data_IF_987136650205
#
_entry.id   IF_987136650205
#
_cell.length_a   1.000
_cell.length_b   1.000
_cell.length_c   1.000
_cell.angle_alpha   90.00
_cell.angle_beta   90.00
_cell.angle_gamma   90.00
#
_symmetry.space_group_name_H-M   'P 1'
#
loop_
_entity.id
_entity.type
_entity.pdbx_description
1 polymer ?
#
# COMPACT_ATOMS: atom_id res chain seq x y z
N UNK A 1 39.57 -50.01 28.65
CA UNK A 1 38.53 -50.27 29.64
C UNK A 1 37.99 -48.73 30.46
N UNK A 2 36.92 -48.14 29.85
CA UNK A 2 36.38 -47.12 30.95
C UNK A 2 35.37 -47.10 30.40
N UNK A 3 34.28 -46.53 30.72
CA UNK A 3 32.86 -46.98 30.81
C UNK A 3 32.02 -45.83 29.75
N UNK A 4 30.98 -46.31 29.29
CA UNK A 4 30.04 -45.34 29.14
C UNK A 4 29.30 -45.04 30.12
N UNK A 5 28.54 -43.10 30.30
CA UNK A 5 27.68 -42.81 30.82
C UNK A 5 26.59 -42.43 29.83
N UNK A 6 25.76 -43.39 29.92
CA UNK A 6 24.50 -42.30 29.08
C UNK A 6 23.86 -40.72 29.30
N UNK A 7 23.72 -40.53 28.63
CA UNK A 7 22.47 -38.89 29.34
C UNK A 7 21.58 -39.16 27.78
N UNK A 8 20.37 -38.73 28.40
CA UNK A 8 19.17 -38.84 27.93
C UNK A 8 19.25 -38.68 26.25
N UNK A 9 18.48 -39.09 25.31
CA UNK A 9 18.21 -38.76 23.63
C UNK A 9 16.69 -37.93 24.21
N UNK A 10 16.02 -37.10 23.34
CA UNK A 10 15.19 -36.61 22.47
C UNK A 10 14.40 -35.35 22.77
N UNK A 11 14.98 -34.68 21.49
CA UNK A 11 14.31 -33.42 21.34
C UNK A 11 14.51 -33.15 20.25
N UNK A 12 13.87 -33.30 18.63
CA UNK A 12 13.67 -32.66 17.34
C UNK A 12 13.99 -31.08 17.38
N UNK A 13 15.11 -30.55 17.69
CA UNK A 13 15.79 -29.24 16.98
C UNK A 13 15.66 -29.45 15.48
N UNK A 14 14.23 -28.90 14.73
CA UNK A 14 14.89 -28.89 13.47
C UNK A 14 15.39 -27.32 13.26
N UNK A 15 16.83 -27.25 12.69
CA UNK A 15 16.79 -26.33 12.40
C UNK A 15 16.23 -25.55 11.36
N UNK A 16 15.65 -24.11 11.42
CA UNK A 16 14.81 -23.59 10.70
C UNK A 16 15.74 -23.44 9.39
N UNK A 17 14.46 -24.63 8.49
CA UNK A 17 14.91 -24.22 6.71
C UNK A 17 14.58 -23.05 6.45
N UNK A 18 15.98 -22.20 6.62
CA UNK A 18 15.99 -20.67 5.86
C UNK A 18 14.89 -21.27 4.41
N UNK A 19 14.11 -20.86 3.80
CA UNK A 19 12.97 -20.71 3.19
C UNK A 19 13.80 -19.90 1.92
N UNK A 20 15.10 -20.59 1.03
CA UNK A 20 15.25 -19.80 -0.13
C UNK A 20 14.50 -19.32 -0.75
N UNK A 21 14.40 -18.04 -0.74
CA UNK A 21 13.41 -17.19 -1.91
C UNK A 21 13.40 -17.06 -2.82
N UNK A 22 13.17 -18.03 -4.13
CA UNK A 22 13.31 -17.70 -5.69
C UNK A 22 13.57 -16.46 -6.13
N UNK A 23 14.82 -15.78 -6.20
CA UNK A 23 14.71 -14.71 -6.75
C UNK A 23 13.93 -14.83 -8.46
N UNK A 24 12.83 -13.38 -8.36
CA UNK A 24 12.37 -13.69 -9.67
C UNK A 24 13.15 -14.08 -11.36
N UNK A 25 14.48 -13.86 -11.37
CA UNK A 25 15.36 -14.08 -12.11
C UNK A 25 15.41 -15.84 -12.46
N UNK A 26 15.49 -16.32 -11.72
CA UNK A 26 15.40 -17.72 -10.98
C UNK A 26 14.66 -18.50 -11.78
N UNK A 27 12.61 -18.20 -11.80
CA UNK A 27 11.42 -18.50 -12.19
C UNK A 27 11.99 -17.98 -13.94
N UNK A 28 12.15 -16.81 -13.94
CA UNK A 28 12.10 -16.84 -15.59
C UNK A 28 13.12 -17.74 -16.39
N UNK A 29 14.18 -18.01 -15.85
CA UNK A 29 15.04 -18.69 -16.23
C UNK A 29 14.90 -20.30 -16.25
N UNK A 30 14.31 -20.68 -15.52
CA UNK A 30 13.59 -22.09 -15.53
C UNK A 30 12.57 -22.47 -16.61
N UNK A 31 11.29 -21.30 -17.00
CA UNK A 31 10.55 -21.13 -18.01
C UNK A 31 10.91 -21.62 -19.39
N UNK A 32 12.21 -21.25 -19.74
CA UNK A 32 12.70 -21.17 -21.29
C UNK A 32 13.58 -23.00 -21.04
N UNK A 33 13.42 -23.69 -20.24
CA UNK A 33 13.91 -25.17 -20.40
C UNK A 33 12.96 -26.05 -20.50
N UNK A 34 11.64 -26.33 -20.52
CA UNK A 34 10.89 -27.05 -20.31
C UNK A 34 9.35 -26.98 -21.39
N UNK A 35 10.41 -27.22 -22.72
CA UNK A 35 9.87 -27.49 -23.75
C UNK A 35 10.31 -29.43 -24.18
N UNK A 36 9.85 -29.87 -23.24
CA UNK A 36 9.68 -31.56 -23.18
C UNK A 36 9.40 -32.18 -22.10
N UNK A 37 8.56 -32.41 -21.58
CA UNK A 37 7.73 -33.66 -20.98
C UNK A 37 6.36 -33.37 -20.64
N UNK A 38 5.23 -33.39 -21.96
CA UNK A 38 3.84 -33.64 -21.12
C UNK A 38 3.77 -34.97 -20.36
N UNK A 39 3.38 -35.62 -19.54
CA UNK A 39 2.80 -36.06 -18.24
C UNK A 39 2.28 -36.07 -17.33
N UNK A 40 0.77 -36.20 -18.08
CA UNK A 40 -0.28 -36.91 -17.07
C UNK A 40 -0.54 -36.37 -15.43
N UNK A 41 -0.94 -35.70 -15.00
CA UNK A 41 -1.47 -35.76 -13.54
C UNK A 41 -2.01 -34.30 -13.41
N UNK A 42 -3.62 -34.76 -12.88
CA UNK A 42 -4.91 -33.98 -12.72
C UNK A 42 -4.74 -32.81 -11.54
N UNK A 43 -4.51 -31.83 -11.33
CA UNK A 43 -4.25 -31.40 -10.21
C UNK A 43 -5.78 -29.83 -11.10
N UNK A 44 -6.25 -29.67 -9.90
CA UNK A 44 -7.43 -28.85 -9.63
C UNK A 44 -6.63 -27.20 -9.37
N UNK A 45 -5.11 -26.95 -9.10
CA UNK A 45 -5.02 -25.38 -9.23
C UNK A 45 -5.06 -24.82 -10.75
N UNK A 46 -5.70 -25.14 -11.94
CA UNK A 46 -5.47 -24.36 -12.82
C UNK A 46 -6.89 -23.95 -13.23
N UNK A 47 -7.70 -23.62 -11.94
CA UNK A 47 -9.20 -23.06 -12.37
C UNK A 47 -9.00 -22.41 -11.94
N UNK A 48 -7.69 -21.43 -10.81
CA UNK A 48 -7.68 -19.78 -10.48
C UNK A 48 -7.17 -19.14 -11.22
N UNK A 49 -6.24 -19.75 -12.88
CA UNK A 49 -6.16 -18.54 -13.76
C UNK A 49 -6.78 -18.11 -15.10
N UNK A 50 -8.58 -18.20 -14.44
CA UNK A 50 -9.51 -17.96 -15.44
C UNK A 50 -10.55 -16.92 -14.39
N UNK A 51 -9.87 -16.13 -13.53
CA UNK A 51 -10.30 -14.62 -13.77
C UNK A 51 -9.82 -14.10 -14.66
N UNK A 52 -9.89 -14.21 -16.08
CA UNK A 52 -9.65 -13.18 -17.53
C UNK A 52 -9.53 -11.79 -16.68
N UNK A 53 -8.47 -11.28 -16.48
CA UNK A 53 -7.98 -9.97 -16.35
C UNK A 53 -9.45 -9.14 -17.67
N UNK A 54 -10.23 -8.81 -16.82
CA UNK A 54 -10.74 -7.41 -17.78
C UNK A 54 -9.92 -6.50 -18.11
N UNK A 55 -9.87 -6.66 -19.11
CA UNK A 55 -9.18 -5.33 -20.00
C UNK A 55 -9.46 -4.28 -19.18
N UNK A 56 -8.99 -3.80 -17.69
CA UNK A 56 -8.96 -2.55 -17.10
C UNK A 56 -8.23 -1.73 -18.40
N UNK A 57 -8.81 -1.18 -19.09
CA UNK A 57 -8.18 -0.05 -19.77
C UNK A 57 -7.01 0.57 -18.61
N UNK A 58 -5.89 1.28 -19.34
CA UNK A 58 -5.16 1.90 -18.60
C UNK A 58 -5.44 2.81 -17.99
N UNK A 59 -6.12 3.10 -16.67
CA UNK A 59 -7.06 4.82 -16.15
C UNK A 59 -5.45 4.84 -15.16
N UNK A 60 -5.20 5.93 -15.62
CA UNK A 60 -4.19 6.90 -15.14
C UNK A 60 -3.93 6.64 -13.43
N UNK A 61 -3.98 5.66 -12.59
CA UNK A 61 -3.31 5.73 -11.06
C UNK A 61 -3.69 6.62 -10.09
N UNK A 62 -2.98 7.69 -10.42
CA UNK A 62 -2.85 8.95 -10.18
C UNK A 62 -4.05 9.72 -10.15
N UNK A 63 -5.17 9.33 -10.73
CA UNK A 63 -6.73 10.02 -10.48
C UNK A 63 -7.58 9.29 -9.82
N UNK A 64 -6.99 8.04 -9.16
CA UNK A 64 -7.61 6.79 -8.24
C UNK A 64 -8.17 7.60 -7.21
N UNK A 65 -9.33 7.93 -6.65
CA UNK A 65 -9.81 8.54 -5.49
C UNK A 65 -10.64 7.63 -4.33
N UNK A 66 -10.47 8.09 -3.46
CA UNK A 66 -11.10 7.48 -2.20
C UNK A 66 -12.20 8.13 -1.77
N UNK A 67 -13.38 7.86 -1.00
CA UNK A 67 -14.34 8.66 -0.53
C UNK A 67 -14.14 9.25 1.00
N UNK A 68 -13.95 10.45 1.10
CA UNK A 68 -13.75 11.16 1.97
C UNK A 68 -14.55 11.03 2.99
N UNK A 69 -15.55 10.92 2.80
CA UNK A 69 -17.09 11.41 3.62
C UNK A 69 -17.64 9.76 3.71
N UNK A 70 -17.92 9.31 5.17
CA UNK A 70 -18.50 8.23 5.35
C UNK A 70 -18.20 7.86 6.89
N UNK A 71 -19.06 6.72 7.20
CA UNK A 71 -19.64 6.25 8.25
C UNK A 71 -17.98 6.26 9.19
N UNK A 72 -16.62 5.63 8.70
CA UNK A 72 -15.64 5.38 8.80
C UNK A 72 -14.77 6.44 8.18
N UNK A 73 -13.53 6.99 8.76
CA UNK A 73 -12.31 7.64 8.12
C UNK A 73 -11.47 6.52 6.86
N UNK A 74 -11.11 7.18 5.86
CA UNK A 74 -10.66 6.32 4.99
C UNK A 74 -8.59 6.37 5.72
N UNK A 75 -8.08 5.15 5.07
CA UNK A 75 -6.98 4.50 5.26
C UNK A 75 -6.94 3.63 6.80
N UNK A 76 -8.31 3.27 7.17
CA UNK A 76 -8.47 2.22 7.83
C UNK A 76 -8.57 1.05 7.68
N UNK A 77 -9.74 1.06 6.70
CA UNK A 77 -9.90 -0.26 5.94
C UNK A 77 -9.92 -0.38 4.14
N UNK A 78 -9.26 1.16 4.08
CA UNK A 78 -8.68 1.02 2.47
C UNK A 78 -7.84 0.40 2.27
N UNK A 79 -7.46 -0.09 1.20
CA UNK A 79 -6.22 -0.50 0.75
C UNK A 79 -5.10 0.08 0.99
N UNK A 80 -4.23 -0.79 0.91
CA UNK A 80 -2.98 -0.37 1.55
C UNK A 80 -2.25 0.47 0.53
N UNK A 81 -1.94 1.78 0.48
CA UNK A 81 -1.21 2.82 -0.65
C UNK A 81 0.60 2.77 -0.72
N UNK A 82 0.77 2.84 -2.27
CA UNK A 82 2.35 2.81 -2.16
C UNK A 82 2.88 3.62 -1.07
N UNK A 83 2.42 4.74 -0.88
CA UNK A 83 3.03 5.43 0.17
C UNK A 83 2.30 6.07 1.56
N UNK A 84 3.15 6.19 2.49
CA UNK A 84 2.71 6.80 3.82
C UNK A 84 3.38 7.97 4.64
N UNK A 85 2.83 9.31 5.12
CA UNK A 85 3.56 9.81 6.16
C UNK A 85 2.46 9.48 7.44
N UNK A 86 3.42 9.96 8.95
CA UNK A 86 2.78 10.05 9.94
C UNK A 86 3.39 11.30 10.87
N UNK A 87 1.97 12.20 10.85
CA UNK A 87 2.63 13.29 11.57
C UNK A 87 1.41 13.73 12.69
N UNK A 88 2.87 14.09 13.66
CA UNK A 88 1.87 14.60 15.27
C UNK A 88 1.84 16.18 15.50
N UNK A 89 1.17 16.88 15.77
CA UNK A 89 1.42 18.31 15.78
C UNK A 89 0.61 18.50 17.43
N UNK A 90 1.46 19.43 18.02
CA UNK A 90 0.72 20.33 19.08
C UNK A 90 -0.39 21.10 19.12
N UNK A 91 -1.31 21.57 19.80
CA UNK A 91 -2.39 22.03 19.05
C UNK A 91 -2.14 23.65 19.92
N UNK A 92 -2.22 24.85 19.25
CA UNK A 92 -1.67 26.03 19.91
C UNK A 92 -3.25 26.60 19.98
N UNK A 93 -4.54 26.27 19.81
CA UNK A 93 -5.83 26.88 20.28
C UNK A 93 -6.00 27.06 21.58
N UNK A 94 -6.28 27.85 22.07
CA UNK A 94 -6.63 28.05 23.63
C UNK A 94 -8.18 28.04 24.17
N UNK A 95 -8.99 27.95 22.87
CA UNK A 95 -10.28 27.80 23.95
C UNK A 95 -10.70 26.65 22.38
N UNK A 96 -12.50 26.56 23.09
CA UNK A 96 -13.22 25.40 22.17
C UNK A 96 -13.45 26.27 20.91
N UNK A 97 -13.73 27.33 20.26
CA UNK A 97 -14.16 28.44 18.95
C UNK A 97 -13.05 27.97 18.51
N UNK A 98 -11.95 28.20 18.70
CA UNK A 98 -10.46 28.03 17.99
C UNK A 98 -10.33 26.42 17.79
N UNK A 99 -10.71 25.76 18.13
CA UNK A 99 -10.54 24.12 18.03
C UNK A 99 -11.40 23.87 16.87
N UNK A 100 -12.61 24.40 17.35
CA UNK A 100 -13.56 23.52 16.18
C UNK A 100 -13.33 24.27 15.02
N UNK A 101 -13.00 26.01 14.86
CA UNK A 101 -12.51 26.75 13.56
C UNK A 101 -11.35 25.53 13.10
N UNK A 102 -10.26 24.93 13.79
CA UNK A 102 -9.08 24.08 13.31
C UNK A 102 -9.66 22.78 12.63
N UNK A 103 -11.04 22.14 13.26
CA UNK A 103 -10.96 21.01 12.66
C UNK A 103 -11.63 21.26 11.40
N UNK A 104 -12.69 22.04 11.27
CA UNK A 104 -13.34 22.36 10.03
C UNK A 104 -12.31 22.63 9.26
N UNK A 105 -11.36 23.91 9.12
CA UNK A 105 -10.43 23.99 8.50
C UNK A 105 -9.54 22.97 7.61
N UNK A 106 -9.11 21.77 8.94
CA UNK A 106 -8.49 20.42 8.31
C UNK A 106 -9.26 19.70 7.70
N UNK A 107 -10.69 19.78 7.92
CA UNK A 107 -11.80 19.19 6.98
C UNK A 107 -12.00 19.65 5.52
N UNK A 108 -11.94 20.52 5.41
CA UNK A 108 -11.93 21.34 4.25
C UNK A 108 -10.72 20.84 3.37
N UNK A 109 -9.66 21.01 3.97
CA UNK A 109 -8.34 20.69 3.41
C UNK A 109 -7.87 19.25 3.20
N UNK A 110 -8.75 18.62 3.40
CA UNK A 110 -8.34 17.14 3.46
C UNK A 110 -9.55 16.66 2.24
N UNK A 111 -10.77 17.04 2.60
CA UNK A 111 -11.73 17.11 1.53
C UNK A 111 -11.51 17.36 -0.44
N UNK A 112 -10.78 18.61 -0.04
CA UNK A 112 -10.10 18.83 -1.15
C UNK A 112 -8.71 18.07 -1.84
N UNK A 113 -7.54 17.88 -1.34
CA UNK A 113 -6.74 17.05 -1.29
C UNK A 113 -6.77 15.38 -1.66
N UNK A 114 -7.70 15.24 -0.95
CA UNK A 114 -8.24 13.74 -1.61
C UNK A 114 -9.08 13.66 -2.68
N UNK A 115 -9.92 14.48 -3.05
CA UNK A 115 -10.58 14.46 -4.36
C UNK A 115 -9.75 15.28 -5.76
N UNK A 116 -8.85 16.04 -5.01
CA UNK A 116 -8.11 16.94 -6.38
C UNK A 116 -8.89 17.97 -6.89
N UNK A 117 -8.37 18.33 -7.76
CA UNK A 117 -8.70 19.54 -8.47
C UNK A 117 -8.46 21.09 -9.06
N UNK A 118 -8.49 22.29 -9.27
CA UNK A 118 -7.72 23.50 -9.16
C UNK A 118 -7.50 23.86 -8.35
N UNK A 119 -5.66 24.37 -7.99
CA UNK A 119 -5.30 25.06 -7.09
C UNK A 119 -5.96 26.38 -6.64
N UNK A 120 -6.73 26.73 -5.93
CA UNK A 120 -7.31 28.19 -5.55
C UNK A 120 -6.42 29.33 -6.24
N UNK A 121 -7.64 30.69 -6.93
CA UNK A 121 -6.45 31.37 -7.45
C UNK A 121 -6.56 32.87 -6.26
N UNK A 122 -5.32 33.65 -6.56
CA UNK A 122 -5.53 34.54 -5.64
C UNK A 122 -4.65 35.75 -6.55
N UNK A 123 -4.88 36.97 -6.15
CA UNK A 123 -4.03 38.12 -6.21
C UNK A 123 -2.62 38.09 -6.57
N UNK A 124 -2.05 38.22 -7.74
CA UNK A 124 -0.70 37.66 -8.01
C UNK A 124 0.55 39.13 -7.13
N UNK A 125 -0.03 39.70 -6.39
CA UNK A 125 0.26 40.41 -5.32
C UNK A 125 0.20 39.55 -4.23
N UNK A 126 0.11 38.48 -4.15
CA UNK A 126 -0.08 37.85 -2.34
C UNK A 126 0.59 36.62 -2.46
N UNK A 127 1.32 36.18 -1.64
CA UNK A 127 1.44 34.51 -1.86
C UNK A 127 0.49 33.59 -2.40
N UNK A 128 1.01 32.25 -3.30
CA UNK A 128 0.22 31.07 -3.90
C UNK A 128 -0.13 30.94 -2.44
N UNK A 129 -1.69 30.43 -2.47
CA UNK A 129 -2.25 29.37 -1.31
C UNK A 129 -1.50 28.19 -1.27
N UNK A 130 -1.09 27.25 -1.95
CA UNK A 130 -0.51 25.89 -1.97
C UNK A 130 1.26 26.34 -2.42
N UNK A 131 1.97 24.96 -1.89
CA UNK A 131 3.24 25.05 -2.56
C UNK A 131 3.93 24.76 -3.73
N UNK A 132 2.65 24.29 -4.85
CA UNK A 132 2.61 24.32 -5.98
C UNK A 132 3.49 22.74 -6.26
N UNK A 133 3.67 21.86 -5.79
CA UNK A 133 4.81 20.52 -5.71
C UNK A 133 4.25 19.69 -7.07
N UNK A 134 2.73 19.94 -6.92
CA UNK A 134 1.51 19.06 -7.78
C UNK A 134 1.32 20.20 -9.03
N UNK A 135 1.91 21.50 -8.78
CA UNK A 135 1.26 22.19 -9.77
C UNK A 135 -0.26 22.72 -10.26
N UNK A 136 -0.76 23.38 -10.99
CA UNK A 136 -1.96 24.08 -10.72
C UNK A 136 -2.97 23.03 -11.09
N UNK A 137 -3.17 21.85 -10.91
CA UNK A 137 -3.88 20.54 -11.14
C UNK A 137 -3.51 19.83 -10.44
N UNK A 138 -4.04 19.99 -8.77
CA UNK A 138 -3.83 18.73 -8.01
C UNK A 138 -4.65 17.24 -8.34
N UNK A 139 -3.64 16.18 -8.28
CA UNK A 139 -3.66 15.17 -8.21
C UNK A 139 -4.54 14.97 -6.65
N UNK A 140 -5.60 13.67 -6.60
CA UNK A 140 -6.24 13.14 -5.76
C UNK A 140 -5.42 12.18 -5.22
N UNK A 141 -5.66 11.98 -3.60
CA UNK A 141 -4.66 11.38 -2.80
C UNK A 141 -5.30 10.47 -1.88
#
# INVERSE_FOLDING_TARGET
>A
MSKQIVGPQDGPHSQPQEAASPSRRRLLLGMGMVSGALALGGNPLARAADRAAASVEPRDERWQTQPFYGQHQAGVVTPQQAAMMLVAFDVLATNRQDLARLFRLLTDRIAFLTHGGKAPEVDAKLPPLDSGIMGPEILPG
#
